data_IF_131608953513
#
_entry.id   IF_131608953513
#
_cell.length_a   1.000
_cell.length_b   1.000
_cell.length_c   1.000
_cell.angle_alpha   90.00
_cell.angle_beta   90.00
_cell.angle_gamma   90.00
#
_symmetry.space_group_name_H-M   'P 1'
#
loop_
_entity.id
_entity.type
_entity.pdbx_description
1 polymer ?
#
# COMPACT_ATOMS: atom_id res chain seq x y z
N UNK A 1 14.37 4.76 1.22
CA UNK A 1 13.23 5.07 2.32
C UNK A 1 12.10 4.25 1.20
N UNK A 2 12.40 3.01 1.91
CA UNK A 2 11.76 1.54 2.00
C UNK A 2 10.22 1.39 2.39
N UNK A 3 9.20 2.25 1.62
CA UNK A 3 7.80 1.70 1.86
C UNK A 3 7.62 0.80 1.73
N UNK A 4 7.92 -0.49 2.26
CA UNK A 4 7.75 -2.08 2.25
C UNK A 4 6.41 -2.44 2.63
N UNK A 5 5.38 -1.41 3.76
CA UNK A 5 4.46 -1.71 4.72
C UNK A 5 3.21 -0.98 3.61
N UNK A 6 1.69 -1.89 3.90
CA UNK A 6 0.54 -1.82 3.54
C UNK A 6 0.33 -0.43 4.48
N UNK A 7 -0.30 0.80 3.58
CA UNK A 7 -0.80 1.66 3.92
C UNK A 7 -2.39 2.00 3.34
N UNK A 8 -2.74 2.60 4.70
CA UNK A 8 -4.66 2.86 4.42
C UNK A 8 -4.67 3.86 3.91
N UNK A 9 -5.46 4.20 2.54
CA UNK A 9 -5.90 5.14 1.80
C UNK A 9 -6.76 5.77 1.70
N UNK A 10 -8.03 4.91 2.34
CA UNK A 10 -9.19 5.12 1.93
C UNK A 10 -10.22 4.27 2.59
N UNK A 11 -11.53 4.38 2.59
CA UNK A 11 -12.64 3.71 2.89
C UNK A 11 -13.69 3.16 2.16
N UNK A 12 -13.78 2.22 1.38
CA UNK A 12 -14.82 2.13 0.71
C UNK A 12 -15.61 0.83 0.95
N UNK A 13 -16.99 1.01 0.11
CA UNK A 13 -18.18 0.20 1.01
C UNK A 13 -18.64 -0.86 -0.60
N UNK A 14 -18.40 -1.86 -0.05
CA UNK A 14 -18.68 -3.29 -1.18
C UNK A 14 -20.31 -3.19 -1.23
N UNK A 15 -20.43 -4.17 -2.40
CA UNK A 15 -21.73 -3.58 -3.01
C UNK A 15 -23.13 -4.11 -2.03
N UNK A 16 -22.45 -4.86 -0.54
CA UNK A 16 -23.74 -4.94 0.31
C UNK A 16 -23.55 -3.93 1.04
N UNK A 17 -22.84 -2.97 0.99
CA UNK A 17 -22.59 -1.73 1.73
C UNK A 17 -21.68 -2.13 3.12
N UNK A 18 -21.08 -3.34 3.11
CA UNK A 18 -19.75 -2.87 4.55
C UNK A 18 -18.64 -2.69 3.83
N UNK A 19 -17.89 -1.76 4.94
CA UNK A 19 -17.13 -1.12 5.03
C UNK A 19 -15.64 -1.81 4.88
N UNK A 20 -14.77 -1.42 3.85
CA UNK A 20 -13.65 -2.09 3.65
C UNK A 20 -12.37 -1.15 3.64
N UNK A 21 -11.17 -1.16 3.81
CA UNK A 21 -10.22 -0.06 4.22
C UNK A 21 -9.30 -0.09 2.93
N UNK A 22 -9.50 0.58 1.83
CA UNK A 22 -7.87 0.09 0.54
C UNK A 22 -6.73 0.58 1.39
N UNK A 23 -5.80 -0.63 0.90
CA UNK A 23 -4.93 -0.46 1.28
C UNK A 23 -3.98 -0.16 0.01
N UNK A 24 -2.82 0.20 0.07
CA UNK A 24 -1.75 0.54 -0.96
C UNK A 24 -0.31 0.55 -0.66
N UNK A 25 0.12 -0.87 -1.30
CA UNK A 25 2.00 -0.61 -0.68
C UNK A 25 2.44 -0.49 -2.27
N UNK A 26 3.57 0.25 -1.95
CA UNK A 26 4.59 0.68 -2.58
C UNK A 26 5.76 0.90 -2.93
N UNK A 27 6.30 -0.11 -3.98
CA UNK A 27 7.81 -0.45 -3.94
C UNK A 27 8.64 0.22 -5.01
N UNK A 28 9.45 0.89 -4.42
CA UNK A 28 10.42 1.81 -4.82
C UNK A 28 12.01 1.00 -5.19
N UNK A 29 12.70 0.81 -6.06
CA UNK A 29 13.53 0.09 -6.26
C UNK A 29 14.68 1.40 -6.30
N UNK A 30 15.37 1.84 -6.04
CA UNK A 30 16.69 2.40 -6.18
C UNK A 30 17.76 1.96 -6.37
N UNK A 31 17.71 1.35 -7.80
CA UNK A 31 18.82 0.79 -8.04
C UNK A 31 20.38 2.05 -8.38
N UNK A 32 21.34 1.37 -7.42
CA UNK A 32 22.17 2.41 -7.98
C UNK A 32 23.04 3.75 -7.34
N UNK A 33 23.23 3.84 -5.87
CA UNK A 33 23.78 4.74 -5.52
C UNK A 33 25.30 4.52 -6.03
N UNK A 34 25.68 4.91 -6.84
CA UNK A 34 26.32 5.42 -7.71
C UNK A 34 26.44 6.48 -9.03
N UNK A 35 27.63 7.56 -9.10
CA UNK A 35 27.58 8.30 -10.00
C UNK A 35 27.14 7.86 -11.54
N UNK A 36 25.96 9.25 -11.91
CA UNK A 36 25.75 9.13 -13.39
C UNK A 36 25.07 7.82 -13.68
N UNK A 37 24.00 7.43 -14.13
CA UNK A 37 23.08 7.51 -14.70
C UNK A 37 21.54 7.30 -14.14
N UNK A 38 20.40 7.99 -14.49
CA UNK A 38 18.71 7.82 -14.74
C UNK A 38 18.66 6.74 -14.02
N UNK A 39 17.99 6.35 -12.87
CA UNK A 39 17.80 5.18 -12.04
C UNK A 39 16.25 5.33 -11.57
N UNK A 40 15.63 6.35 -11.99
CA UNK A 40 14.28 5.89 -11.41
C UNK A 40 13.37 4.57 -12.12
N UNK A 41 13.78 3.32 -11.23
CA UNK A 41 12.73 2.64 -11.71
C UNK A 41 11.44 2.41 -11.36
N UNK A 42 10.64 2.21 -12.28
CA UNK A 42 8.66 2.07 -11.86
C UNK A 42 8.62 2.08 -11.05
N UNK A 43 7.84 2.83 -9.70
CA UNK A 43 7.61 1.92 -8.77
C UNK A 43 6.31 0.43 -9.47
N UNK A 44 6.50 0.00 -8.14
CA UNK A 44 5.48 -1.11 -8.27
C UNK A 44 4.29 -0.75 -7.13
N UNK A 45 3.40 -0.83 -7.85
CA UNK A 45 1.79 -0.62 -6.86
C UNK A 45 1.17 -1.83 -6.99
N UNK A 46 0.98 -2.53 -5.45
CA UNK A 46 -0.08 -3.33 -5.20
C UNK A 46 -1.26 -2.65 -4.21
N UNK A 47 -2.62 -3.20 -4.51
CA UNK A 47 -3.78 -2.50 -4.27
C UNK A 47 -4.29 -4.18 -3.08
N UNK A 48 -4.47 -3.58 -2.17
CA UNK A 48 -6.09 -4.88 -1.47
C UNK A 48 -7.12 -3.89 -0.80
N UNK A 49 -8.36 -4.63 -0.82
CA UNK A 49 -9.32 -4.17 0.27
C UNK A 49 -9.69 -4.88 1.54
N UNK A 50 -9.31 -4.76 2.59
CA UNK A 50 -9.67 -5.49 3.92
C UNK A 50 -10.88 -5.30 4.42
N UNK A 51 -11.61 -5.75 4.87
CA UNK A 51 -12.58 -5.66 5.82
C UNK A 51 -12.09 -4.59 6.94
N UNK A 52 -12.59 -4.06 7.39
CA UNK A 52 -12.84 -2.70 8.46
C UNK A 52 -13.18 -3.82 9.62
N UNK A 53 -13.79 -4.64 10.03
CA UNK A 53 -13.62 -5.55 11.04
C UNK A 53 -12.85 -6.77 11.43
N UNK A 54 -11.37 -6.13 10.43
CA UNK A 54 -10.06 -7.02 10.60
C UNK A 54 -8.84 -6.28 11.40
N UNK A 55 -9.20 -4.95 10.83
CA UNK A 55 -7.98 -4.38 10.81
C UNK A 55 -8.50 -3.54 12.93
N UNK A 56 -9.74 -3.83 13.16
CA UNK A 56 -10.33 -3.05 14.16
C UNK A 56 -10.24 -4.36 15.18
N UNK A 57 -9.94 -5.90 14.84
CA UNK A 57 -9.41 -7.18 16.10
C UNK A 57 -8.41 -6.87 17.22
N UNK A 58 -7.45 -5.97 16.36
CA UNK A 58 -6.31 -5.74 17.74
C UNK A 58 -6.04 -4.87 18.61
N UNK A 59 -7.48 -4.03 18.73
CA UNK A 59 -7.89 -2.78 19.50
C UNK A 59 -8.35 -3.26 20.87
N UNK A 60 -8.66 -4.80 21.41
CA UNK A 60 -8.97 -5.05 22.62
C UNK A 60 -7.65 -5.76 23.29
#
# INVERSE_FOLDING_TARGET
MESEAWQSVDIIKNKQGEPHVLQQKVEVYTAGVTEESAGYTKPTVEHRLVPLTELTKDSQ
#
